data_IF_521118334137
#
_entry.id   IF_521118334137
#
_cell.length_a   1.000
_cell.length_b   1.000
_cell.length_c   1.000
_cell.angle_alpha   90.00
_cell.angle_beta   90.00
_cell.angle_gamma   90.00
#
_symmetry.space_group_name_H-M   'P 1'
#
loop_
_entity.id
_entity.type
_entity.pdbx_description
1 polymer ?
#
# COMPACT_ATOMS: atom_id res chain seq x y z
N UNK A 1 20.14 15.90 5.36
CA UNK A 1 18.75 15.70 5.58
C UNK A 1 18.95 14.16 4.88
N UNK A 2 18.86 12.65 5.55
CA UNK A 2 18.64 11.41 5.02
C UNK A 2 17.45 11.25 4.41
N UNK A 3 17.64 11.10 2.52
CA UNK A 3 16.58 10.28 1.79
C UNK A 3 15.10 11.83 1.38
N UNK A 4 15.26 11.87 0.41
CA UNK A 4 14.28 11.53 -0.46
C UNK A 4 13.29 10.45 -0.55
N UNK A 5 12.72 10.54 0.30
CA UNK A 5 11.39 9.14 0.41
C UNK A 5 10.81 10.08 -0.87
N UNK A 6 10.35 9.24 -1.79
CA UNK A 6 9.89 9.26 -3.14
C UNK A 6 8.72 8.32 -2.84
N UNK A 7 7.14 9.28 -2.37
CA UNK A 7 6.01 8.82 -2.13
C UNK A 7 5.68 8.73 -3.46
N UNK A 8 5.34 7.19 -3.81
CA UNK A 8 4.70 6.96 -5.06
C UNK A 8 2.78 6.54 -4.84
N UNK A 9 2.04 7.21 -5.55
CA UNK A 9 0.79 7.22 -5.62
C UNK A 9 0.68 5.85 -6.22
N UNK A 10 -0.37 5.15 -5.26
CA UNK A 10 -0.63 3.72 -6.09
C UNK A 10 -1.38 2.77 -5.23
N UNK A 11 -2.31 1.85 -6.52
CA UNK A 11 -3.14 0.97 -5.55
C UNK A 11 -2.40 -0.42 -5.11
N UNK A 12 -2.51 -0.63 -4.03
CA UNK A 12 -2.14 -1.59 -3.53
C UNK A 12 -3.75 -2.88 -3.33
N UNK A 13 -3.22 -3.72 -4.39
CA UNK A 13 -5.02 -4.58 -4.06
C UNK A 13 -4.50 -6.29 -3.12
N UNK A 14 -4.77 -6.48 -2.34
CA UNK A 14 -4.80 -7.61 -1.19
C UNK A 14 -5.58 -8.75 -1.91
N UNK A 15 -5.77 -10.11 -1.57
CA UNK A 15 -6.22 -11.03 -1.81
C UNK A 15 -7.17 -11.63 -0.16
N UNK A 16 -7.37 -10.67 0.46
CA UNK A 16 -8.58 -10.69 1.63
C UNK A 16 -8.49 -9.69 2.70
N UNK A 17 -9.11 -9.40 3.10
CA UNK A 17 -9.68 -8.07 4.08
C UNK A 17 -8.37 -8.16 5.27
N UNK A 18 -8.39 -9.22 5.77
CA UNK A 18 -7.07 -9.91 6.82
C UNK A 18 -5.94 -9.13 6.08
N UNK A 19 -5.44 -9.53 4.88
CA UNK A 19 -4.06 -9.19 4.31
C UNK A 19 -4.25 -7.41 4.36
N UNK A 20 -5.24 -7.04 4.33
CA UNK A 20 -5.44 -5.49 4.13
C UNK A 20 -5.42 -5.01 5.33
N UNK A 21 -5.74 -5.30 6.18
CA UNK A 21 -6.27 -4.91 7.67
C UNK A 21 -4.65 -4.95 8.11
N UNK A 22 -4.01 -5.95 8.27
CA UNK A 22 -2.55 -6.35 8.73
C UNK A 22 -1.92 -5.20 8.45
N UNK A 23 -1.70 -4.94 7.20
CA UNK A 23 -0.82 -4.41 6.55
C UNK A 23 -0.87 -2.87 6.38
N UNK A 24 -2.03 -2.31 6.90
CA UNK A 24 -2.55 -1.27 7.19
C UNK A 24 -2.15 -0.93 8.55
N UNK A 25 -2.36 -1.67 9.42
CA UNK A 25 -1.86 -2.03 10.81
C UNK A 25 -0.19 -1.55 10.75
N UNK A 26 0.20 -2.24 10.17
CA UNK A 26 1.92 -2.27 10.00
C UNK A 26 2.22 -1.22 9.50
N UNK A 27 1.81 -0.74 8.04
CA UNK A 27 2.10 0.34 7.84
C UNK A 27 2.36 1.65 8.47
N UNK A 28 1.26 2.31 9.30
CA UNK A 28 1.58 3.40 9.69
C UNK A 28 1.21 4.94 9.19
N UNK A 29 0.71 4.36 7.65
CA UNK A 29 0.17 5.41 6.17
C UNK A 29 -0.17 6.74 6.93
N UNK A 30 -0.21 7.70 6.64
CA UNK A 30 -0.89 8.85 7.29
C UNK A 30 -1.95 8.88 6.33
N UNK A 31 -1.98 8.57 4.70
CA UNK A 31 -2.62 9.65 3.84
C UNK A 31 -3.50 7.82 2.83
N UNK A 32 -4.02 7.26 2.59
CA UNK A 32 -4.66 6.52 2.51
C UNK A 32 -6.19 6.35 2.39
N UNK A 33 -6.93 5.61 1.58
CA UNK A 33 -8.51 5.29 1.12
C UNK A 33 -8.00 3.73 0.99
N UNK A 34 -9.04 3.25 1.73
CA UNK A 34 -9.31 1.77 2.16
C UNK A 34 -10.43 1.27 1.04
N UNK A 35 -10.67 0.61 0.06
CA UNK A 35 -11.73 -0.09 -0.49
C UNK A 35 -11.75 -1.41 0.24
N UNK A 36 -12.76 -1.35 1.41
CA UNK A 36 -13.38 -2.68 1.67
C UNK A 36 -13.66 -3.64 0.50
N UNK A 37 -14.54 -3.46 -0.16
CA UNK A 37 -15.18 -3.98 -1.41
C UNK A 37 -14.38 -4.55 -2.26
N UNK A 38 -13.15 -3.81 -2.67
CA UNK A 38 -12.29 -3.88 -4.14
C UNK A 38 -11.27 -4.53 -3.01
N UNK A 39 -10.90 -4.52 -1.89
CA UNK A 39 -9.61 -5.02 -1.18
C UNK A 39 -8.50 -4.49 -1.44
N UNK A 40 -8.47 -3.22 -1.39
CA UNK A 40 -7.85 -2.27 -1.89
C UNK A 40 -7.33 -1.11 -1.09
N UNK A 41 -5.48 -0.82 -1.15
CA UNK A 41 -5.76 0.30 -0.67
C UNK A 41 -4.67 1.24 -1.32
N UNK A 42 -5.23 2.62 -1.46
CA UNK A 42 -5.39 3.31 -2.72
C UNK A 42 -4.44 4.61 -1.61
N UNK A 43 -3.63 4.82 -2.15
CA UNK A 43 -1.94 5.97 -1.30
C UNK A 43 -1.29 6.04 -1.88
N UNK A 44 -0.47 7.09 -0.89
CA UNK A 44 0.74 7.51 -1.09
C UNK A 44 2.02 6.59 -0.54
N UNK A 45 2.41 5.76 -0.65
CA UNK A 45 4.01 4.35 -0.29
C UNK A 45 5.24 4.78 -0.84
N UNK A 46 5.56 4.43 0.25
CA UNK A 46 7.58 4.31 -0.17
C UNK A 46 7.74 3.08 -0.92
N UNK A 47 8.27 2.77 -1.41
CA UNK A 47 9.48 1.95 -2.54
C UNK A 47 8.79 0.53 -1.26
N UNK A 48 9.43 1.01 -0.49
CA UNK A 48 9.73 -0.27 0.69
C UNK A 48 8.50 -0.97 1.44
N UNK A 49 7.53 0.57 1.45
CA UNK A 49 6.25 -0.28 1.94
C UNK A 49 5.37 -0.92 0.71
N UNK A 50 5.62 -0.73 -0.68
CA UNK A 50 5.34 -1.58 -1.32
C UNK A 50 6.14 -3.03 -2.27
N UNK A 51 7.36 -3.11 -1.65
CA UNK A 51 8.08 -4.29 -1.55
C UNK A 51 7.52 -5.06 -0.60
N UNK A 52 7.50 -4.62 0.75
CA UNK A 52 6.75 -5.27 2.05
C UNK A 52 5.27 -5.84 1.79
N UNK A 53 4.37 -4.96 1.09
CA UNK A 53 2.98 -5.35 0.77
C UNK A 53 2.83 -6.55 -0.30
N UNK A 54 3.67 -6.77 -1.27
CA UNK A 54 3.93 -7.56 -2.97
C UNK A 54 4.27 -8.38 -1.60
N UNK A 55 5.63 -8.63 -1.18
CA UNK A 55 6.25 -10.03 -0.83
C UNK A 55 5.53 -10.61 0.36
N UNK A 56 5.27 -10.02 1.82
CA UNK A 56 4.61 -10.29 2.52
C UNK A 56 3.09 -10.23 2.86
N UNK A 57 2.65 -9.97 2.18
CA UNK A 57 1.10 -9.64 1.52
C UNK A 57 0.57 -10.58 0.35
N UNK A 58 1.83 -11.15 -0.73
CA UNK A 58 0.99 -10.37 -1.77
C UNK A 58 0.16 -9.69 -2.66
N UNK A 59 0.73 -8.84 -1.84
CA UNK A 59 -0.54 -7.76 -2.48
C UNK A 59 -0.01 -7.17 -3.98
N UNK A 60 -1.25 -6.93 -4.95
CA UNK A 60 -1.00 -6.51 -6.55
C UNK A 60 -0.94 -5.05 -6.32
N UNK A 61 0.51 -3.96 -6.94
CA UNK A 61 0.61 -3.22 -7.31
C UNK A 61 -0.05 -2.29 -8.62
N UNK A 62 -0.78 -1.34 -8.41
CA UNK A 62 -1.02 -1.16 -9.70
C UNK A 62 -0.25 0.54 -9.74
N UNK A 63 0.49 1.03 -10.41
CA UNK A 63 0.87 2.51 -10.46
C UNK A 63 -0.43 3.44 -10.71
N UNK A 64 -0.97 4.58 -10.33
CA UNK A 64 -1.66 5.57 -10.61
C UNK A 64 -0.88 6.81 -11.26
N UNK A 65 -0.93 6.66 -12.61
CA UNK A 65 -0.20 7.44 -13.18
C UNK A 65 -1.44 9.06 -12.91
N UNK A 66 -1.11 9.72 -12.32
CA UNK A 66 -1.71 11.09 -13.15
C UNK A 66 -1.30 11.59 -13.94
#
# INVERSE_FOLDING_TARGET
MPADESYTQVTLLFPSIASLSAFKNECACADFYIDRDALSLVGSFQQGQIDIAVEKYRARFIAINA
#
